data_IF_520202691450
#
_entry.id   IF_520202691450
#
_cell.length_a   1.000
_cell.length_b   1.000
_cell.length_c   1.000
_cell.angle_alpha   90.00
_cell.angle_beta   90.00
_cell.angle_gamma   90.00
#
_symmetry.space_group_name_H-M   'P 1'
#
loop_
_entity.id
_entity.type
_entity.pdbx_description
1 polymer ?
#
# COMPACT_ATOMS: atom_id res chain seq x y z
N UNK A 1 41.12 15.96 -0.39
CA UNK A 1 40.51 14.46 -0.53
C UNK A 1 40.49 14.18 -1.98
N UNK A 2 40.80 12.63 -2.52
CA UNK A 2 41.21 12.07 -3.82
C UNK A 2 39.58 12.67 -4.54
N UNK A 3 39.85 11.39 -6.10
CA UNK A 3 39.14 11.45 -6.96
C UNK A 3 38.46 10.24 -6.31
N UNK A 4 39.38 9.04 -6.26
CA UNK A 4 39.10 7.40 -5.53
C UNK A 4 38.19 7.70 -4.54
N UNK A 5 38.40 8.89 -3.23
CA UNK A 5 37.27 8.73 -2.47
C UNK A 5 36.26 8.90 -2.80
N UNK A 6 36.28 10.08 -3.73
CA UNK A 6 34.56 10.37 -3.57
C UNK A 6 33.92 9.55 -4.53
N UNK A 7 34.81 8.44 -5.55
CA UNK A 7 34.51 7.37 -6.11
C UNK A 7 33.40 6.49 -5.18
N UNK A 8 34.53 6.04 -4.56
CA UNK A 8 34.42 5.33 -3.36
C UNK A 8 33.19 5.38 -2.61
N UNK A 9 32.99 6.81 -2.35
CA UNK A 9 31.63 7.45 -1.07
C UNK A 9 30.53 6.92 -1.92
N UNK A 10 30.75 7.72 -3.79
CA UNK A 10 29.13 7.74 -4.59
C UNK A 10 28.50 6.08 -4.55
N UNK A 11 29.99 4.87 -5.23
CA UNK A 11 29.73 3.55 -5.10
C UNK A 11 28.90 3.05 -3.80
N UNK A 12 29.66 3.49 -2.37
CA UNK A 12 29.13 2.77 -1.36
C UNK A 12 27.53 3.62 -1.00
N UNK A 13 27.02 5.05 -1.31
CA UNK A 13 25.79 5.37 -1.11
C UNK A 13 24.86 4.75 -2.05
N UNK A 14 25.16 4.21 -3.45
CA UNK A 14 24.43 3.58 -4.48
C UNK A 14 24.23 2.28 -4.27
N UNK A 15 24.88 1.67 -3.06
CA UNK A 15 24.75 0.45 -2.89
C UNK A 15 23.63 0.24 -1.59
N UNK A 16 23.93 1.27 -0.83
CA UNK A 16 22.91 1.43 0.29
C UNK A 16 22.00 1.70 -0.62
N UNK A 17 21.37 2.67 -1.08
CA UNK A 17 20.22 3.17 -1.57
C UNK A 17 19.35 1.98 -2.81
N UNK A 18 20.28 1.25 -3.11
CA UNK A 18 19.72 0.23 -3.85
C UNK A 18 19.16 -1.25 -2.71
N UNK A 19 19.95 -1.06 -1.80
CA UNK A 19 19.22 -1.95 -0.70
C UNK A 19 18.00 -1.69 -0.08
N UNK A 20 18.45 -0.59 0.31
CA UNK A 20 17.13 0.58 0.88
C UNK A 20 15.46 0.38 0.14
N UNK A 21 15.94 -0.01 -1.36
CA UNK A 21 14.51 0.02 -2.57
C UNK A 21 14.43 -1.29 -2.67
N UNK A 22 15.18 -2.13 -2.41
CA UNK A 22 14.78 -3.76 -2.41
C UNK A 22 14.15 -4.21 -1.38
N UNK A 23 14.54 -3.68 -0.04
CA UNK A 23 13.45 -3.59 1.08
C UNK A 23 12.49 -2.98 1.16
N UNK A 24 12.35 -1.78 0.37
CA UNK A 24 10.93 -1.73 0.58
C UNK A 24 10.39 -1.62 -0.63
N UNK A 25 10.44 -2.31 -1.75
CA UNK A 25 9.91 -3.10 -2.76
C UNK A 25 8.86 -4.22 -1.76
N UNK A 26 9.81 -5.25 -1.47
CA UNK A 26 9.33 -6.45 -0.82
C UNK A 26 8.15 -5.63 0.73
N UNK A 27 8.44 -4.94 1.12
CA UNK A 27 7.54 -4.18 2.26
C UNK A 27 6.07 -4.21 1.45
N UNK A 28 6.50 -3.03 -0.08
CA UNK A 28 5.07 -2.65 -0.44
C UNK A 28 4.19 -4.12 -1.44
N UNK A 29 5.41 -5.03 -1.63
CA UNK A 29 4.62 -6.31 -2.49
C UNK A 29 4.03 -6.70 -1.25
N UNK A 30 4.48 -7.03 -0.02
CA UNK A 30 3.42 -7.99 1.23
C UNK A 30 2.34 -7.00 1.40
N UNK A 31 2.24 -6.06 1.92
CA UNK A 31 1.21 -5.03 1.89
C UNK A 31 -0.04 -5.42 1.02
N UNK A 32 0.81 -4.97 -0.44
CA UNK A 32 -0.26 -5.56 -1.62
C UNK A 32 -0.75 -6.96 -1.89
N UNK A 33 -0.30 -8.07 -1.02
CA UNK A 33 -0.24 -9.40 -0.66
C UNK A 33 -1.56 -9.27 0.57
N UNK A 34 -1.67 -8.82 1.67
CA UNK A 34 -2.15 -8.57 2.51
C UNK A 34 -3.57 -7.96 2.04
N UNK A 35 -3.67 -6.79 1.84
CA UNK A 35 -4.55 -6.38 1.13
C UNK A 35 -5.53 -7.02 -0.37
N UNK A 36 -5.12 -7.38 -0.90
CA UNK A 36 -5.78 -8.61 -1.59
C UNK A 36 -6.35 -9.98 -0.92
N UNK A 37 -5.97 -10.61 -0.02
CA UNK A 37 -6.27 -11.21 1.09
C UNK A 37 -7.12 -10.97 1.30
N UNK A 38 -7.30 -9.50 2.18
CA UNK A 38 -8.58 -8.85 3.15
C UNK A 38 -9.79 -8.70 1.54
N UNK A 39 -9.46 -8.24 0.38
CA UNK A 39 -9.96 -7.92 -0.23
C UNK A 39 -11.04 -9.09 -0.99
N UNK A 40 -10.38 -11.01 -0.26
CA UNK A 40 -11.71 -11.63 -0.57
C UNK A 40 -12.58 -12.22 0.52
N UNK A 41 -12.20 -11.50 1.53
CA UNK A 41 -12.95 -11.29 2.62
C UNK A 41 -14.31 -9.79 2.28
N UNK A 42 -15.32 -10.64 1.05
CA UNK A 42 -16.72 -10.16 1.81
C UNK A 42 -16.50 -7.91 0.94
N UNK A 43 -16.11 -7.58 0.20
CA UNK A 43 -16.31 -6.30 -0.24
C UNK A 43 -17.50 -6.45 -0.74
N UNK A 44 -18.65 -6.26 0.10
CA UNK A 44 -20.06 -5.91 -0.05
C UNK A 44 -20.40 -5.07 -1.21
N UNK A 45 -20.43 -5.57 -2.69
CA UNK A 45 -20.71 -4.49 -3.45
C UNK A 45 -21.44 -3.27 -3.37
N UNK A 46 -21.42 -2.25 -3.22
CA UNK A 46 -22.80 -1.41 -2.44
C UNK A 46 -24.00 -2.39 -3.56
N UNK A 47 -24.90 -2.52 -2.89
CA UNK A 47 -25.89 -2.57 -3.31
C UNK A 47 -26.88 -1.88 -4.63
N UNK A 48 -26.86 -2.11 -5.73
CA UNK A 48 -27.58 -1.66 -6.63
C UNK A 48 -29.16 -2.31 -6.90
N UNK A 49 -29.66 -0.66 -6.78
CA UNK A 49 -31.04 -1.27 -7.39
C UNK A 49 -31.59 -1.41 -8.75
N UNK A 50 -33.08 -2.32 -9.29
CA UNK A 50 -32.82 -2.77 -10.71
C UNK A 50 -33.13 -1.44 -11.66
N UNK A 51 -32.83 -0.17 -10.84
CA UNK A 51 -32.33 0.51 -12.04
C UNK A 51 -30.77 1.15 -11.59
N UNK A 52 -30.08 0.33 -11.49
CA UNK A 52 -28.84 0.40 -11.39
C UNK A 52 -28.47 1.74 -10.60
N UNK A 53 -28.84 2.79 -9.99
CA UNK A 53 -28.43 3.55 -8.79
C UNK A 53 -28.17 2.98 -7.38
N UNK A 54 -27.53 3.44 -6.67
CA UNK A 54 -26.61 2.98 -5.44
C UNK A 54 -27.14 3.15 -4.54
N UNK A 55 -27.76 1.78 -3.62
CA UNK A 55 -28.29 1.85 -2.56
C UNK A 55 -27.91 1.91 -1.07
N UNK A 56 -27.97 2.78 -0.41
CA UNK A 56 -27.24 3.69 0.75
C UNK A 56 -27.51 2.27 1.23
N UNK A 57 -26.50 1.51 1.96
CA UNK A 57 -25.73 0.22 3.04
C UNK A 57 -26.71 0.75 4.09
N UNK A 58 -26.89 0.10 5.03
CA UNK A 58 -27.50 0.43 6.53
C UNK A 58 -26.14 0.65 7.20
N UNK A 59 -26.28 1.82 7.25
CA UNK A 59 -24.97 2.89 8.57
C UNK A 59 -25.53 2.13 9.81
N UNK A 60 -24.57 1.37 10.02
CA UNK A 60 -24.44 0.81 11.95
C UNK A 60 -24.48 1.91 12.77
N UNK A 61 -25.80 2.10 13.14
CA UNK A 61 -26.40 3.01 14.17
C UNK A 61 -25.34 2.82 15.58
N UNK A 62 -24.87 2.11 15.81
CA UNK A 62 -24.34 2.05 16.87
C UNK A 62 -22.68 3.29 17.14
N UNK A 63 -21.92 3.39 15.69
CA UNK A 63 -21.45 4.48 15.61
C UNK A 63 -22.11 6.14 15.74
N UNK A 64 -22.35 6.21 16.72
CA UNK A 64 -22.64 7.61 16.91
C UNK A 64 -21.92 8.55 17.15
N UNK A 65 -21.57 9.82 16.09
CA UNK A 65 -20.83 10.69 16.36
C UNK A 65 -21.00 11.19 17.93
N UNK A 66 -20.41 10.97 19.02
CA UNK A 66 -20.33 11.62 20.04
C UNK A 66 -19.37 13.20 19.99
#
# INVERSE_FOLDING_TARGET
>A
MSLSDRLRRIELQQEEQRQATARLEGKVDALLAALAAEGEEEQDEPARSLDGELVPGERDQSQSLG
#
